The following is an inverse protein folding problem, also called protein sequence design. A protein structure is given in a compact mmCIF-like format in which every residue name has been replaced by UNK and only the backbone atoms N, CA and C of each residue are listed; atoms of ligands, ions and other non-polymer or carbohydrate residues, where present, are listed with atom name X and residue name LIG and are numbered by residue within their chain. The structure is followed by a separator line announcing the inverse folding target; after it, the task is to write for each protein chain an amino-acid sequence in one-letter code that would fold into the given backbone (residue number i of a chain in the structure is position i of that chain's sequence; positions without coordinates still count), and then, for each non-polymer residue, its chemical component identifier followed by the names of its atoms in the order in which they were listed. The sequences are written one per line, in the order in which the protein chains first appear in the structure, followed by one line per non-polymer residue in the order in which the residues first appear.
data_IF_113850254595
#
_entry.id   IF_113850254595
#
_cell.length_a   1.000
_cell.length_b   1.000
_cell.length_c   1.000
_cell.angle_alpha   90.00
_cell.angle_beta   90.00
_cell.angle_gamma   90.00
#
_symmetry.space_group_name_H-M   'P 1'
#
loop_
_entity.id
_entity.type
_entity.pdbx_description
1 polymer ?
#
# COMPACT_ATOMS: atom_id res chain seq x y z
N UNK A 1 -16.16 -16.01 -13.07
CA UNK A 1 -14.64 -16.13 -11.84
C UNK A 1 -15.55 -17.20 -10.78
N UNK A 2 -14.31 -17.53 -10.24
CA UNK A 2 -14.17 -18.80 -9.03
C UNK A 2 -14.64 -18.52 -7.96
N UNK A 3 -14.76 -19.26 -7.02
CA UNK A 3 -16.16 -18.85 -6.02
C UNK A 3 -15.10 -18.04 -4.68
N UNK A 4 -13.52 -18.67 -5.14
CA UNK A 4 -12.51 -17.80 -4.23
C UNK A 4 -11.81 -16.31 -4.46
N UNK A 5 -12.58 -15.77 -5.81
CA UNK A 5 -12.38 -14.72 -5.83
C UNK A 5 -13.46 -13.99 -5.18
N UNK A 6 -14.77 -14.56 -5.28
CA UNK A 6 -15.90 -13.59 -5.10
C UNK A 6 -15.91 -13.54 -3.14
N UNK A 7 -15.20 -14.72 -2.57
CA UNK A 7 -14.61 -15.04 -0.93
C UNK A 7 -13.76 -13.86 -0.97
N UNK A 8 -12.71 -13.40 -1.57
CA UNK A 8 -11.99 -12.28 -1.41
C UNK A 8 -12.16 -11.14 -1.99
N UNK A 9 -13.41 -10.82 -2.63
CA UNK A 9 -13.98 -9.61 -2.87
C UNK A 9 -14.67 -9.19 -1.87
N UNK A 10 -15.52 -10.22 -1.04
CA UNK A 10 -16.20 -10.22 0.16
C UNK A 10 -15.64 -9.73 1.02
N UNK A 11 -14.38 -10.32 1.52
CA UNK A 11 -13.48 -9.92 2.57
C UNK A 11 -12.75 -8.44 2.39
N UNK A 12 -12.43 -8.00 1.34
CA UNK A 12 -12.61 -6.86 1.16
C UNK A 12 -12.95 -5.94 1.06
N UNK A 13 -14.30 -6.01 0.53
CA UNK A 13 -15.69 -5.24 0.91
C UNK A 13 -15.92 -5.24 2.21
N UNK A 14 -15.87 -5.77 3.06
CA UNK A 14 -16.17 -6.23 4.59
C UNK A 14 -15.07 -5.53 5.20
N UNK A 15 -13.58 -5.56 4.90
CA UNK A 15 -12.85 -4.51 5.77
C UNK A 15 -12.54 -3.35 5.35
N UNK A 16 -12.74 -2.99 4.28
CA UNK A 16 -13.53 -1.62 3.63
C UNK A 16 -14.63 -0.92 4.24
N UNK A 17 -15.49 -1.87 4.51
CA UNK A 17 -17.22 -1.30 4.59
C UNK A 17 -16.74 -0.97 6.46
N UNK A 18 -16.07 -2.06 7.24
CA UNK A 18 -15.23 -1.77 8.54
C UNK A 18 -15.17 -0.62 8.37
N UNK A 19 -13.66 -0.47 7.82
CA UNK A 19 -13.14 0.96 7.89
C UNK A 19 -13.84 2.30 8.09
N UNK A 20 -14.57 2.51 7.01
CA UNK A 20 -15.36 3.54 6.64
C UNK A 20 -16.59 3.50 8.06
N UNK A 21 -17.39 2.26 8.10
CA UNK A 21 -18.32 2.33 9.57
C UNK A 21 -17.55 2.58 10.73
N UNK A 22 -16.42 2.46 11.17
CA UNK A 22 -15.19 2.76 12.33
C UNK A 22 -15.03 4.41 11.94
N UNK A 23 -15.05 5.04 11.25
CA UNK A 23 -14.33 6.18 10.78
C UNK A 23 -12.85 6.20 10.92
N UNK A 24 -12.32 5.00 10.88
CA UNK A 24 -10.82 4.96 10.91
C UNK A 24 -9.99 5.86 10.26
N UNK A 25 -10.74 6.73 9.07
CA UNK A 25 -9.76 7.62 8.60
C UNK A 25 -10.15 8.76 9.07
N UNK A 26 -10.38 9.49 10.28
CA UNK A 26 -10.29 9.95 11.07
C UNK A 26 -8.98 10.11 11.55
N UNK A 27 -9.03 8.95 11.97
CA UNK A 27 -7.64 8.58 12.83
C UNK A 27 -6.31 9.08 12.02
N UNK A 28 -6.43 8.90 10.34
CA UNK A 28 -5.59 9.35 9.48
C UNK A 28 -5.32 10.69 9.21
N UNK A 29 -6.05 11.09 10.13
CA UNK A 29 -5.53 13.10 9.81
C UNK A 29 -4.41 12.97 10.79
N UNK A 30 -3.44 14.34 10.49
CA UNK A 30 -2.17 14.75 11.28
C UNK A 30 -3.05 15.34 12.58
N UNK A 31 -3.66 16.29 12.50
CA UNK A 31 -4.41 17.18 13.46
C UNK A 31 -4.70 16.10 15.12
N UNK A 32 -5.58 15.10 14.43
CA UNK A 32 -5.74 14.05 15.76
C UNK A 32 -4.50 12.92 16.07
N UNK A 33 -3.72 13.02 15.83
CA UNK A 33 -2.35 12.35 16.06
C UNK A 33 -1.85 13.39 16.70
N UNK A 34 -1.64 14.42 16.14
CA UNK A 34 -0.73 15.25 17.27
C UNK A 34 -1.39 15.54 18.62
N UNK A 35 -2.49 16.05 18.50
CA UNK A 35 -2.97 15.94 20.20
C UNK A 35 -3.15 14.47 20.97
N UNK A 36 -3.14 13.64 20.14
CA UNK A 36 -2.66 12.18 21.27
C UNK A 36 -1.19 12.25 21.33
N UNK A 37 -0.20 12.54 20.52
CA UNK A 37 1.26 12.32 20.08
C UNK A 37 1.94 11.68 21.78
N UNK A 38 1.67 12.78 22.54
CA UNK A 38 2.31 12.41 23.72
C UNK A 38 1.94 11.41 24.78
N UNK A 39 0.66 11.23 24.48
CA UNK A 39 0.20 9.47 24.97
C UNK A 39 0.63 8.50 24.28
N UNK A 40 0.94 8.73 22.87
CA UNK A 40 0.95 7.51 22.00
C UNK A 40 3.23 7.29 22.31
N UNK A 41 3.54 8.44 22.36
CA UNK A 41 5.14 8.60 22.64
C UNK A 41 4.98 7.41 24.16
N UNK A 42 4.22 7.79 25.24
CA UNK A 42 4.63 7.15 27.32
C UNK A 42 4.12 5.63 26.60
N UNK A 43 2.91 5.09 25.64
CA UNK A 43 2.74 3.32 25.14
C UNK A 43 3.60 3.50 24.21
N UNK A 44 4.79 3.96 23.15
CA UNK A 44 5.98 3.23 22.43
C UNK A 44 7.20 2.89 23.60
N UNK A 45 7.17 3.49 24.44
CA UNK A 45 8.41 3.83 25.69
C UNK A 45 8.18 2.44 26.64
N UNK A 46 6.65 2.53 27.05
CA UNK A 46 6.20 1.02 27.95
C UNK A 46 6.25 -0.03 26.93
N UNK A 47 5.82 -0.13 26.17
CA UNK A 47 6.03 -1.73 25.02
C UNK A 47 6.81 -1.52 23.14
N UNK A 48 7.74 -1.58 23.05
CA UNK A 48 8.22 -0.87 21.83
C UNK A 48 7.98 -1.81 20.88
N UNK A 49 8.27 -2.82 21.16
CA UNK A 49 8.14 -3.96 20.17
C UNK A 49 6.67 -4.51 19.77
N UNK A 50 5.58 -4.17 20.60
CA UNK A 50 4.02 -4.44 20.32
C UNK A 50 3.22 -3.15 19.96
N UNK A 51 4.00 -2.05 19.81
CA UNK A 51 3.71 -1.34 19.13
C UNK A 51 4.07 -0.83 17.38
N UNK A 52 5.37 -0.67 17.58
CA UNK A 52 5.98 -1.32 16.06
C UNK A 52 5.37 -2.67 15.33
N UNK A 53 5.39 -3.53 15.86
CA UNK A 53 4.41 -4.41 15.55
C UNK A 53 3.08 -3.99 14.81
N UNK A 54 2.26 -3.53 15.83
CA UNK A 54 0.71 -3.57 15.79
C UNK A 54 0.81 -2.47 14.33
N UNK A 55 1.85 -1.45 14.72
CA UNK A 55 1.90 -0.01 13.30
C UNK A 55 2.07 -0.53 11.97
N UNK A 56 2.68 -1.76 11.94
CA UNK A 56 3.68 -2.55 10.65
C UNK A 56 2.65 -3.00 10.63
N UNK A 57 1.43 -3.65 10.84
CA UNK A 57 1.01 -4.64 10.41
C UNK A 57 -0.58 -4.19 10.07
N UNK A 58 -0.85 -2.84 10.81
CA UNK A 58 -2.42 -1.80 10.54
C UNK A 58 -1.40 -1.05 9.05
N UNK A 59 0.10 -0.47 8.62
CA UNK A 59 0.31 -0.21 7.52
C UNK A 59 0.53 -1.02 6.17
N UNK A 60 0.74 -2.25 6.56
CA UNK A 60 0.47 -3.32 5.82
C UNK A 60 -0.96 -3.45 5.34
N UNK A 61 -1.74 -3.50 6.14
CA UNK A 61 -3.42 -3.89 5.54
C UNK A 61 -3.67 -2.65 5.25
N UNK A 62 -3.43 -1.16 5.40
CA UNK A 62 -3.98 -0.04 5.00
C UNK A 62 -3.69 -0.13 3.27
N UNK A 63 -2.30 -0.15 3.20
CA UNK A 63 -1.94 -0.38 1.71
C UNK A 63 -2.37 -1.50 1.39
N UNK A 64 -2.44 -2.75 1.29
CA UNK A 64 -2.72 -3.57 0.75
C UNK A 64 -4.39 -3.61 0.22
N UNK A 65 -4.83 -2.57 1.47
CA UNK A 65 -6.23 -2.33 0.71
C UNK A 65 -6.46 -1.51 -0.29
N UNK A 66 -5.48 -0.45 -0.23
CA UNK A 66 -5.24 0.74 -1.17
C UNK A 66 -6.06 1.77 -1.09
N UNK A 67 -6.03 2.02 0.33
CA UNK A 67 -6.26 3.16 1.37
C UNK A 67 -5.75 3.99 1.15
N UNK A 68 -6.21 5.20 0.47
CA UNK A 68 -5.46 6.74 1.07
C UNK A 68 -5.16 6.97 2.17
N UNK A 69 -3.51 6.94 2.74
CA UNK A 69 -3.12 7.68 3.92
C UNK A 69 -2.40 7.05 4.32
N UNK A 70 -1.31 6.32 3.77
CA UNK A 70 -0.18 5.89 3.51
C UNK A 70 1.01 6.89 3.75
N UNK A 71 0.79 8.22 3.65
CA UNK A 71 1.27 9.31 3.73
C UNK A 71 1.37 10.34 4.86
N UNK A 72 0.45 10.04 5.66
CA UNK A 72 0.10 10.20 6.77
C UNK A 72 0.96 9.62 7.77
N UNK A 73 0.53 8.23 7.38
CA UNK A 73 1.31 7.66 9.00
C UNK A 73 2.33 6.94 8.75
N UNK A 74 2.90 7.30 7.31
CA UNK A 74 4.53 7.48 7.04
C UNK A 74 5.47 8.62 8.23
N UNK A 75 4.53 9.88 8.21
CA UNK A 75 4.65 11.43 9.07
C UNK A 75 4.43 10.35 10.54
N UNK A 76 3.40 9.85 10.79
CA UNK A 76 3.40 9.36 12.18
C UNK A 76 4.31 8.52 12.76
N UNK A 77 5.42 7.69 11.58
CA UNK A 77 6.53 6.53 11.84
C UNK A 77 7.32 7.22 12.40
N UNK A 78 7.29 8.26 11.50
CA UNK A 78 8.78 9.62 12.10
C UNK A 78 8.63 10.05 13.15
N UNK A 79 7.32 10.29 13.50
CA UNK A 79 7.04 10.80 14.89
C UNK A 79 7.34 10.41 16.42
N UNK A 80 6.69 8.94 16.19
CA UNK A 80 6.93 7.85 17.18
C UNK A 80 8.09 7.72 17.39
N UNK A 81 8.45 6.74 16.07
CA UNK A 81 9.76 5.93 16.50
C UNK A 81 11.26 6.78 15.71
N UNK A 82 11.37 8.04 15.32
CA UNK A 82 12.26 8.74 14.56
C UNK A 82 12.59 8.42 13.04
N UNK A 83 13.44 8.71 12.53
CA UNK A 83 14.02 8.82 11.07
C UNK A 83 14.17 7.15 11.16
N UNK A 84 15.04 7.12 11.66
CA UNK A 84 15.81 5.54 11.42
C UNK A 84 14.78 4.52 11.14
N UNK A 85 14.71 4.45 12.17
CA UNK A 85 13.18 3.54 12.50
C UNK A 85 12.09 3.27 11.83
N UNK A 86 11.66 4.82 12.22
CA UNK A 86 10.50 5.01 10.95
C UNK A 86 10.84 4.60 9.38
N UNK A 87 12.10 4.95 8.98
CA UNK A 87 12.12 4.59 7.64
C UNK A 87 12.41 3.12 7.83
N UNK A 88 13.07 2.08 8.24
CA UNK A 88 12.63 1.17 8.11
C UNK A 88 11.54 0.25 8.15
N UNK A 89 11.15 0.64 9.47
CA UNK A 89 9.46 0.02 9.39
C UNK A 89 8.39 0.57 8.49
N UNK A 90 8.82 2.11 7.96
CA UNK A 90 7.68 2.07 7.02
C UNK A 90 8.38 1.53 5.49
N UNK A 91 9.51 1.29 5.11
CA UNK A 91 10.04 0.73 4.22
C UNK A 91 9.73 -0.42 3.67
N UNK A 92 9.62 -1.53 5.23
CA UNK A 92 8.89 -2.70 4.93
C UNK A 92 7.46 -2.79 4.95
N UNK A 93 7.30 -2.20 5.45
CA UNK A 93 5.49 -1.79 5.53
C UNK A 93 4.99 -1.59 4.30
N UNK A 94 5.49 -0.56 3.39
CA UNK A 94 4.82 -0.10 2.69
C UNK A 94 5.06 -0.97 1.14
N UNK A 95 6.41 -1.81 1.40
CA UNK A 95 6.48 -2.60 -0.34
C UNK A 95 5.87 -3.78 0.27
N UNK A 96 5.83 -4.54 1.21
CA UNK A 96 5.04 -5.29 1.44
C UNK A 96 3.45 -5.72 1.27
N UNK A 97 2.83 -4.26 1.49
CA UNK A 97 1.63 -3.69 1.57
C UNK A 97 1.49 -3.45 -0.31
N UNK A 98 2.04 -2.76 -0.57
CA UNK A 98 1.98 -2.45 -2.03
C UNK A 98 2.22 -3.84 -2.89
N UNK A 99 2.94 -4.96 -2.60
CA UNK A 99 2.74 -5.85 -3.50
C UNK A 99 1.97 -6.69 -2.92
N UNK A 100 1.42 -6.62 -1.74
CA UNK A 100 -0.01 -7.49 -1.73
C UNK A 100 -1.60 -6.94 -2.22
N UNK A 101 -1.42 -5.53 -2.58
CA UNK A 101 -2.53 -5.04 -3.34
C UNK A 101 -2.07 -5.17 -4.34
N UNK A 102 -0.62 -5.67 -5.55
CA UNK A 102 -0.72 -5.33 -6.33
C UNK A 102 -1.10 -6.80 -6.61
N UNK A 103 -0.76 -7.93 -5.92
CA UNK A 103 -0.80 -9.60 -6.32
C UNK A 103 -2.41 -10.17 -6.02
N UNK A 104 -3.36 -9.46 -4.93
CA UNK A 104 -4.65 -9.23 -5.43
C UNK A 104 -5.32 -8.52 -5.99
N UNK A 105 -4.77 -7.22 -6.13
CA UNK A 105 -5.44 -6.96 -7.83
C UNK A 105 -5.33 -7.61 -8.89
N UNK A 106 -4.13 -8.23 -9.27
CA UNK A 106 -3.73 -8.73 -10.42
C UNK A 106 -4.70 -10.46 -10.31
N UNK A 107 -5.16 -11.19 -9.53
CA UNK A 107 -5.64 -11.89 -9.21
C UNK A 107 -7.51 -12.03 -9.25
N UNK A 108 -7.44 -10.99 -8.75
CA UNK A 108 -9.01 -10.84 -8.98
C UNK A 108 -9.62 -9.96 -10.57
N UNK A 109 -8.49 -9.20 -11.02
CA UNK A 109 -9.18 -7.87 -11.94
C UNK A 109 -8.29 -8.25 -13.29
N UNK A 110 -7.10 -8.82 -13.59
CA UNK A 110 -6.47 -8.93 -14.72
C UNK A 110 -7.33 -9.34 -15.83
N UNK A 111 -7.87 -10.52 -16.05
CA UNK A 111 -8.30 -10.77 -17.26
C UNK A 111 -9.57 -10.20 -17.57
N UNK A 112 -10.35 -9.44 -16.63
CA UNK A 112 -11.35 -8.64 -16.96
C UNK A 112 -11.04 -7.27 -17.40
N UNK A 113 -9.94 -6.90 -17.35
CA UNK A 113 -9.47 -5.09 -17.39
C UNK A 113 -8.67 -5.52 -18.66
N UNK A 114 -7.58 -6.67 -18.49
CA UNK A 114 -6.75 -6.96 -19.71
C UNK A 114 -7.89 -7.11 -21.20
N UNK A 115 -9.61 -7.81 -21.03
CA UNK A 115 -9.98 -7.72 -22.33
C UNK A 115 -11.16 -6.28 -22.48
N UNK A 116 -11.24 -5.80 -21.22
CA UNK A 116 -11.71 -4.21 -21.83
C UNK A 116 -10.53 -3.21 -22.14
N UNK A 117 -9.72 -3.37 -21.75
CA UNK A 117 -8.72 -1.77 -22.01
C UNK A 117 -7.21 -2.46 -22.54
N UNK A 118 -7.66 -3.43 -23.61
CA UNK A 118 -6.19 -4.30 -24.50
C UNK A 118 -5.25 -3.58 -24.84
N UNK A 119 -5.69 -2.37 -25.40
CA UNK A 119 -4.58 -1.13 -26.01
C UNK A 119 -3.85 -0.52 -25.24
N UNK A 120 -4.36 0.00 -23.89
CA UNK A 120 -4.14 0.75 -22.92
C UNK A 120 -2.66 -0.62 -22.19
N UNK A 121 -3.42 -1.38 -22.09
CA UNK A 121 -2.25 -2.39 -21.12
C UNK A 121 -1.27 -2.68 -22.24
N UNK A 122 -1.58 -3.26 -23.60
CA UNK A 122 -0.86 -3.09 -24.13
C UNK A 122 0.71 -2.71 -24.25
N UNK A 123 0.38 -0.53 -24.44
CA UNK A 123 0.94 0.22 -24.55
C UNK A 123 2.14 0.11 -23.21
N UNK A 124 1.72 -0.17 -22.28
CA UNK A 124 2.64 -0.23 -20.39
C UNK A 124 3.11 -0.91 -20.43
N UNK A 125 2.63 -2.17 -21.12
CA UNK A 125 3.73 -3.30 -21.09
C UNK A 125 4.88 -3.28 -21.94
N UNK A 126 4.51 -2.23 -23.02
CA UNK A 126 5.45 -2.41 -23.62
C UNK A 126 6.49 -1.16 -23.67
N UNK A 127 6.56 -0.14 -22.93
CA UNK A 127 7.30 0.64 -22.44
C UNK A 127 8.11 -0.80 -21.01
N UNK A 128 6.75 -1.47 -20.10
CA UNK A 128 7.50 -2.05 -19.15
C UNK A 128 9.04 -3.05 -19.93
N UNK A 129 8.51 -3.25 -20.90
CA UNK A 129 9.62 -4.71 -21.82
C UNK A 129 11.06 -4.07 -22.14
N UNK A 130 10.48 -2.54 -22.56
CA UNK A 130 11.72 -1.80 -22.65
C UNK A 130 12.28 -1.25 -21.06
N UNK A 131 12.21 -0.84 -20.17
CA UNK A 131 12.46 -0.11 -19.65
C UNK A 131 12.66 -0.83 -18.27
N UNK A 132 12.04 -1.96 -17.98
CA UNK A 132 12.02 -2.99 -16.98
C UNK A 132 11.35 -2.22 -15.38
N UNK A 133 12.63 -2.32 -14.61
CA UNK A 133 12.17 -2.03 -13.22
C UNK A 133 12.54 -0.05 -13.55
N UNK A 134 12.95 0.08 -14.13
CA UNK A 134 13.21 2.02 -14.42
C UNK A 134 11.91 2.51 -14.84
N UNK A 135 11.22 1.68 -15.71
CA UNK A 135 9.74 2.23 -15.54
C UNK A 135 9.33 2.58 -14.03
N UNK A 136 8.54 1.41 -13.13
CA UNK A 136 8.28 1.43 -12.12
C UNK A 136 9.44 2.65 -11.12
N UNK A 137 9.94 2.40 -11.15
CA UNK A 137 11.15 3.50 -10.74
C UNK A 137 10.63 4.73 -10.92
N UNK A 138 10.72 5.34 -12.48
CA UNK A 138 10.37 6.71 -13.19
C UNK A 138 9.26 7.12 -12.38
N UNK A 139 7.91 6.21 -12.50
CA UNK A 139 6.73 6.44 -12.07
C UNK A 139 6.60 6.45 -10.27
N UNK A 140 7.41 6.43 -9.98
CA UNK A 140 7.12 6.52 -8.09
C UNK A 140 7.99 7.99 -8.47
N UNK A 141 8.92 8.52 -8.77
CA UNK A 141 9.53 9.30 -8.57
C UNK A 141 8.24 10.63 -9.28
N UNK A 142 7.81 10.41 -10.06
CA UNK A 142 6.64 11.40 -10.42
C UNK A 142 5.64 11.92 -9.43
N UNK A 143 5.42 12.29 -8.69
CA UNK A 143 4.37 12.81 -7.24
C UNK A 143 3.21 13.07 -8.07
N UNK A 144 3.01 13.25 -9.06
CA UNK A 144 1.50 13.43 -9.92
C UNK A 144 0.80 11.74 -9.77
N UNK A 145 1.23 10.71 -9.56
CA UNK A 145 0.46 9.53 -9.57
C UNK A 145 0.65 9.14 -7.88
N UNK A 146 -0.82 8.68 -7.07
CA UNK A 146 -0.54 8.41 -6.20
C UNK A 146 -0.40 6.82 -5.87
N UNK A 147 0.43 6.80 -4.96
CA UNK A 147 1.24 5.59 -4.60
C UNK A 147 0.16 4.29 -5.12
N UNK A 148 -1.08 4.78 -4.02
CA UNK A 148 -1.72 3.07 -4.79
C UNK A 148 -2.23 3.03 -6.13
N UNK A 149 -2.25 4.21 -6.68
CA UNK A 149 -2.87 3.50 -8.43
C UNK A 149 -2.01 3.31 -8.95
N UNK A 150 -0.61 3.33 -8.77
CA UNK A 150 0.63 2.48 -9.79
C UNK A 150 0.12 1.18 -8.81
N UNK A 151 -0.04 0.47 -7.72
CA UNK A 151 0.11 -0.38 -7.50
C UNK A 151 -0.91 -1.40 -8.27
N UNK A 152 -1.55 -0.64 -8.14
CA UNK A 152 -3.02 -1.16 -8.75
C UNK A 152 -2.82 -1.37 -10.33
N UNK A 153 -2.05 -0.35 -10.68
CA UNK A 153 -1.83 -0.25 -12.17
C UNK A 153 -0.79 -1.45 -12.82
N UNK A 154 -0.04 -1.61 -11.77
CA UNK A 154 1.04 -3.04 -12.12
C UNK A 154 0.62 -4.30 -11.59
N UNK A 155 -0.53 -4.52 -11.19
CA UNK A 155 -1.71 -5.18 -11.21
C UNK A 155 -1.68 -5.56 -12.40
N UNK A 156 -2.13 -5.00 -13.38
CA UNK A 156 -2.28 -4.79 -14.84
C UNK A 156 -1.47 -5.52 -15.92
N UNK A 157 -0.17 -5.68 -15.18
CA UNK A 157 0.83 -5.41 -16.53
C UNK A 157 1.47 -6.85 -16.27
N UNK A 158 2.27 -7.06 -17.38
CA UNK A 158 3.50 -8.34 -17.23
C UNK A 158 4.63 -7.99 -16.27
N UNK A 159 4.40 -7.28 -15.28
CA UNK A 159 5.40 -6.76 -14.32
C UNK A 159 5.82 -7.91 -13.35
N UNK A 160 6.48 -8.23 -13.13
CA UNK A 160 7.60 -9.82 -12.34
C UNK A 160 7.00 -8.85 -10.42
N UNK A 161 6.67 -9.87 -10.10
CA UNK A 161 6.03 -9.84 -8.47
C UNK A 161 7.68 -9.21 -7.62
N UNK A 162 8.76 -9.97 -7.96
CA UNK A 162 9.91 -9.84 -7.73
C UNK A 162 10.76 -8.37 -7.83
N UNK A 163 10.40 -7.85 -9.30
CA UNK A 163 10.71 -6.68 -9.78
C UNK A 163 10.43 -5.67 -9.28
N UNK A 164 9.00 -5.92 -8.85
CA UNK A 164 7.97 -4.97 -8.14
C UNK A 164 8.01 -4.64 -6.91
N UNK A 165 8.43 -6.03 -6.13
CA UNK A 165 9.24 -5.57 -5.05
C UNK A 165 10.26 -4.93 -4.50
N UNK A 166 11.01 -5.46 -5.02
CA UNK A 166 13.04 -4.94 -5.19
C UNK A 166 12.55 -3.29 -5.74
N UNK A 167 12.10 -3.00 -6.78
CA UNK A 167 11.94 -1.17 -6.77
C UNK A 167 11.17 -0.96 -5.50
N UNK A 168 10.69 -1.30 -5.16
CA UNK A 168 9.70 -0.95 -3.74
C UNK A 168 10.30 -0.46 -2.63
N UNK A 169 10.87 -1.69 -2.34
CA UNK A 169 11.91 -1.46 -1.39
C UNK A 169 12.83 -0.16 -1.86
N UNK A 170 12.78 0.91 -0.22
CA UNK A 170 13.28 2.11 -0.46
C UNK A 170 14.36 2.21 1.47
#
# INVERSE_FOLDING_TARGET
MTISRWIALAVVAFLLGAFFQYDLGSYLILENIKSEQAALQGLVETNPAKFIAGYFFIYVAVTALSIPGAAVMTLVAGALFGLWWGLLIVSFASTIGATLAMVIARWLFKEQVESRFKNLISTINKGIAKDGAFYLFTLRLVPAFPFFAINLAMALTSMKVITFFLVSQV
#
